data_IF_526576279529
#
_entry.id   IF_526576279529
#
_cell.length_a   1.000
_cell.length_b   1.000
_cell.length_c   1.000
_cell.angle_alpha   90.00
_cell.angle_beta   90.00
_cell.angle_gamma   90.00
#
_symmetry.space_group_name_H-M   'P 1'
#
loop_
_entity.id
_entity.type
_entity.pdbx_description
1 polymer ?
#
# COMPACT_ATOMS: atom_id res chain seq x y z
N UNK A 1 -33.94 0.23 -27.38
CA UNK A 1 -32.40 -0.46 -26.65
C UNK A 1 -32.24 -0.64 -25.33
N UNK A 2 -32.72 -2.00 -25.02
CA UNK A 2 -32.71 -2.57 -23.14
C UNK A 2 -31.04 -2.30 -23.14
N UNK A 3 -30.60 -1.36 -22.07
CA UNK A 3 -29.53 -1.45 -21.65
C UNK A 3 -29.44 -1.82 -20.78
N UNK A 4 -28.38 -2.95 -20.46
CA UNK A 4 -29.11 -3.91 -19.40
C UNK A 4 -28.59 -3.77 -17.52
N UNK A 5 -29.62 -4.00 -17.10
CA UNK A 5 -29.44 -3.12 -15.65
C UNK A 5 -28.26 -3.39 -14.91
N UNK A 6 -27.41 -4.36 -15.42
CA UNK A 6 -26.12 -4.53 -14.87
C UNK A 6 -24.72 -3.77 -15.24
N UNK A 7 -25.27 -2.61 -16.22
CA UNK A 7 -24.38 -1.15 -16.91
C UNK A 7 -24.28 -0.03 -16.01
N UNK A 8 -25.80 -0.44 -15.50
CA UNK A 8 -26.99 0.71 -14.54
C UNK A 8 -25.91 0.81 -13.38
N UNK A 9 -25.28 -0.11 -12.43
CA UNK A 9 -24.75 -0.42 -11.55
C UNK A 9 -23.25 -0.44 -11.62
N UNK A 10 -22.47 -0.28 -12.92
CA UNK A 10 -21.41 0.06 -12.80
C UNK A 10 -21.24 1.58 -13.68
N UNK A 11 -22.25 2.47 -13.85
CA UNK A 11 -22.24 3.82 -14.27
C UNK A 11 -21.07 4.34 -13.67
N UNK A 12 -21.08 4.53 -11.96
CA UNK A 12 -20.27 5.43 -11.38
C UNK A 12 -18.68 4.68 -11.71
N UNK A 13 -18.76 3.57 -11.47
CA UNK A 13 -17.09 3.08 -11.64
C UNK A 13 -16.74 3.32 -13.31
N UNK A 14 -17.28 3.28 -14.11
CA UNK A 14 -16.96 3.60 -15.59
C UNK A 14 -17.03 5.15 -15.65
N UNK A 15 -17.52 5.90 -15.01
CA UNK A 15 -17.62 7.56 -15.16
C UNK A 15 -16.17 8.03 -14.03
N UNK A 16 -15.86 7.21 -12.67
CA UNK A 16 -14.72 7.45 -12.25
C UNK A 16 -13.42 7.36 -12.96
N UNK A 17 -13.68 5.83 -14.26
CA UNK A 17 -12.27 5.60 -14.73
C UNK A 17 -12.11 6.16 -15.82
N UNK A 18 -12.83 6.94 -16.31
CA UNK A 18 -13.25 8.12 -17.25
C UNK A 18 -12.45 9.52 -16.74
N UNK A 19 -13.28 10.14 -15.43
CA UNK A 19 -12.72 10.86 -15.45
C UNK A 19 -11.34 11.41 -14.82
N UNK A 20 -10.57 10.16 -13.97
CA UNK A 20 -9.69 10.48 -12.89
C UNK A 20 -8.24 10.39 -13.80
N UNK A 21 -8.66 9.51 -15.15
CA UNK A 21 -7.29 9.52 -15.93
C UNK A 21 -7.73 11.05 -16.81
N UNK A 22 -8.56 11.49 -16.91
CA UNK A 22 -9.04 12.81 -17.88
C UNK A 22 -8.02 13.77 -17.05
N UNK A 23 -8.46 14.06 -16.02
CA UNK A 23 -8.10 15.31 -14.74
C UNK A 23 -7.10 14.92 -14.43
N UNK A 24 -6.65 13.89 -14.23
CA UNK A 24 -4.66 13.79 -14.23
C UNK A 24 -3.95 14.07 -15.75
N UNK A 25 -4.92 13.81 -16.99
CA UNK A 25 -3.95 14.13 -17.96
C UNK A 25 -4.47 15.75 -18.16
N UNK A 26 -5.26 16.07 -17.87
CA UNK A 26 -5.67 18.01 -17.90
C UNK A 26 -4.32 18.28 -17.00
N UNK A 27 -4.12 18.07 -15.42
CA UNK A 27 -3.46 18.48 -14.69
C UNK A 27 -1.74 18.91 -15.33
N UNK A 28 -1.32 16.94 -15.61
CA UNK A 28 -0.08 17.08 -16.56
C UNK A 28 -0.04 17.93 -17.55
N UNK A 29 -1.17 18.06 -18.00
CA UNK A 29 -0.74 19.09 -19.85
C UNK A 29 -0.65 20.62 -18.56
N UNK A 30 -1.61 20.96 -17.85
CA UNK A 30 -1.92 22.23 -17.52
C UNK A 30 -0.07 22.88 -16.64
N UNK A 31 0.05 21.74 -16.13
CA UNK A 31 1.52 21.84 -14.84
C UNK A 31 2.66 21.23 -15.26
N UNK A 32 3.44 21.13 -16.86
CA UNK A 32 4.48 20.35 -16.85
C UNK A 32 5.72 20.42 -16.38
N UNK A 33 5.83 21.46 -15.02
CA UNK A 33 6.90 21.35 -14.32
C UNK A 33 6.32 19.97 -13.07
N UNK A 34 4.86 19.88 -12.60
CA UNK A 34 5.03 18.56 -11.77
C UNK A 34 5.45 17.63 -12.45
N UNK A 35 5.18 17.11 -13.90
CA UNK A 35 5.99 16.42 -14.27
C UNK A 35 7.88 15.91 -14.09
N UNK A 36 8.35 17.51 -14.16
CA UNK A 36 9.55 17.53 -14.21
C UNK A 36 9.99 17.14 -12.36
N UNK A 37 8.99 17.51 -11.67
CA UNK A 37 9.25 17.55 -10.03
C UNK A 37 9.54 15.90 -9.86
N UNK A 38 7.99 15.43 -10.08
CA UNK A 38 8.27 13.80 -10.18
C UNK A 38 9.07 13.05 -10.76
N UNK A 39 9.88 13.54 -11.54
CA UNK A 39 10.83 12.31 -12.49
C UNK A 39 12.02 12.78 -11.68
N UNK A 40 12.37 13.97 -11.35
CA UNK A 40 13.04 14.27 -9.94
C UNK A 40 13.01 13.42 -8.94
N UNK A 41 12.23 13.18 -8.51
CA UNK A 41 12.01 12.04 -7.19
C UNK A 41 11.37 10.49 -7.83
N UNK A 42 11.60 10.37 -8.73
CA UNK A 42 11.62 8.65 -9.40
C UNK A 42 12.26 7.83 -8.59
N UNK A 43 13.72 8.02 -9.31
CA UNK A 43 14.85 7.15 -7.92
C UNK A 43 14.28 7.00 -6.47
N UNK A 44 13.89 7.93 -5.70
CA UNK A 44 12.82 7.97 -4.54
C UNK A 44 12.11 6.66 -4.23
N UNK A 45 10.75 7.06 -5.21
CA UNK A 45 9.92 5.87 -5.84
C UNK A 45 10.10 4.52 -6.01
N UNK A 46 11.16 4.82 -6.85
CA UNK A 46 11.88 3.48 -7.65
C UNK A 46 12.17 2.56 -6.28
N UNK A 47 13.22 3.58 -5.41
CA UNK A 47 13.89 2.63 -3.77
C UNK A 47 12.85 2.00 -3.33
N UNK A 48 12.16 3.14 -2.94
CA UNK A 48 10.74 2.52 -2.02
C UNK A 48 10.12 1.37 -2.60
N UNK A 49 9.72 1.52 -3.73
CA UNK A 49 9.02 0.60 -4.50
C UNK A 49 9.72 -0.94 -4.63
N UNK A 50 10.71 -1.19 -4.81
CA UNK A 50 11.40 -2.10 -4.81
C UNK A 50 11.61 -2.54 -3.15
N UNK A 51 12.49 -1.54 -2.07
CA UNK A 51 11.98 -2.17 -1.19
C UNK A 51 10.71 -2.39 0.00
N UNK A 52 9.34 -2.15 -0.69
CA UNK A 52 8.27 -2.48 -0.24
C UNK A 52 7.91 -3.44 -0.99
N UNK A 53 8.44 -4.15 -2.59
CA UNK A 53 8.43 -5.36 -3.09
C UNK A 53 9.57 -6.74 -2.43
N UNK A 54 10.64 -6.28 -1.60
CA UNK A 54 11.33 -6.79 -1.42
C UNK A 54 10.20 -7.34 0.30
N UNK A 55 10.20 -5.89 0.75
CA UNK A 55 9.58 -6.40 1.99
C UNK A 55 8.21 -7.72 1.73
N UNK A 56 7.20 -7.35 0.61
CA UNK A 56 5.97 -8.29 0.14
C UNK A 56 6.19 -9.54 0.28
N UNK A 57 7.54 -9.63 -0.81
CA UNK A 57 8.42 -11.15 -1.37
C UNK A 57 8.50 -11.90 -0.02
N UNK A 58 9.70 -11.14 0.76
CA UNK A 58 10.31 -11.68 1.90
C UNK A 58 9.46 -11.76 3.28
N UNK A 59 8.92 -10.91 3.49
CA UNK A 59 8.01 -10.52 4.77
C UNK A 59 6.47 -11.14 4.94
N UNK A 60 6.18 -11.26 3.65
CA UNK A 60 4.84 -12.02 3.15
C UNK A 60 3.42 -10.49 3.24
N UNK A 61 2.40 -10.72 3.05
CA UNK A 61 1.56 -9.70 2.93
C UNK A 61 1.04 -9.77 4.75
N UNK A 62 0.79 -11.41 5.22
CA UNK A 62 0.72 -11.43 6.29
C UNK A 62 0.94 -10.69 7.77
N UNK A 63 2.37 -9.93 7.46
CA UNK A 63 2.83 -9.24 8.31
C UNK A 63 2.27 -7.76 8.82
N UNK A 64 1.37 -7.26 7.86
CA UNK A 64 0.70 -6.03 7.73
C UNK A 64 -0.17 -6.57 8.72
N UNK A 65 -1.01 -7.69 8.58
CA UNK A 65 -2.04 -8.30 9.29
C UNK A 65 -1.77 -8.25 10.93
N UNK A 66 -0.62 -8.38 11.36
CA UNK A 66 0.26 -8.87 12.12
C UNK A 66 0.47 -7.86 13.17
N UNK A 67 0.49 -6.30 12.91
CA UNK A 67 0.91 -5.41 14.07
C UNK A 67 -0.40 -5.69 14.84
N UNK A 68 -0.89 -6.14 15.15
CA UNK A 68 -2.34 -6.51 16.00
C UNK A 68 -2.10 -7.45 17.30
N UNK A 69 -0.52 -8.44 16.27
CA UNK A 69 -0.23 -9.66 17.10
C UNK A 69 1.22 -9.57 18.07
N UNK A 70 1.72 -8.37 17.63
CA UNK A 70 3.28 -8.00 18.14
C UNK A 70 3.21 -8.01 19.73
N UNK A 71 2.10 -8.31 20.06
CA UNK A 71 2.19 -8.74 21.52
C UNK A 71 2.83 -10.05 21.96
N UNK A 72 2.56 -11.20 20.97
CA UNK A 72 3.31 -12.74 21.54
C UNK A 72 4.69 -12.66 20.88
N UNK A 73 5.29 -11.62 19.74
CA UNK A 73 6.70 -11.41 19.48
C UNK A 73 7.21 -11.23 20.89
N UNK A 74 7.10 -10.66 21.30
CA UNK A 74 8.16 -10.22 22.57
C UNK A 74 7.56 -11.00 23.87
N UNK A 75 6.70 -12.15 23.93
CA UNK A 75 7.23 -13.12 24.77
C UNK A 75 8.43 -13.83 25.28
N UNK A 76 8.99 -14.14 24.40
CA UNK A 76 10.22 -15.33 24.25
C UNK A 76 11.39 -14.41 24.61
N UNK A 77 11.48 -12.94 24.65
CA UNK A 77 12.34 -12.16 25.14
C UNK A 77 12.13 -11.92 26.60
N UNK A 78 10.91 -11.78 26.76
CA UNK A 78 10.51 -11.35 28.32
C UNK A 78 10.66 -12.70 29.10
N UNK A 79 10.28 -13.93 28.91
CA UNK A 79 10.70 -15.50 29.49
C UNK A 79 12.45 -15.08 29.80
N UNK A 80 12.94 -15.21 28.93
CA UNK A 80 14.13 -14.52 28.70
C UNK A 80 15.08 -14.11 29.75
N UNK A 81 14.59 -12.68 30.00
CA UNK A 81 14.67 -11.79 30.75
C UNK A 81 14.26 -12.04 32.53
N UNK A 82 13.14 -12.76 32.43
CA UNK A 82 11.91 -13.14 33.22
C UNK A 82 12.91 -14.43 34.48
N UNK A 83 13.79 -14.56 34.57
CA UNK A 83 14.70 -15.28 34.94
C UNK A 83 13.55 -16.33 36.12
N UNK A 84 13.74 -17.76 35.02
CA UNK A 84 13.07 -18.57 35.99
C UNK A 84 13.31 -18.78 37.88
N UNK A 85 12.48 -18.76 38.51
CA UNK A 85 12.81 -18.17 40.19
C UNK A 85 13.09 -20.02 40.39
N UNK A 86 14.48 -20.36 40.46
CA UNK A 86 14.81 -21.91 40.88
C UNK A 86 13.63 -21.74 42.49
N UNK A 87 12.62 -22.96 42.19
CA UNK A 87 12.93 -24.16 43.38
C UNK A 87 13.28 -24.29 44.16
N UNK A 88 13.12 -23.70 45.62
CA UNK A 88 13.62 -24.25 46.88
C UNK A 88 12.26 -24.64 47.54
#
# INVERSE_FOLDING_TARGET
MDIPDKLLQYRYHFTIAVFVPLVLSLLLYAAPRLLTILAYFWPLFASTAVLLMALIAFGGLSQFSNEAHGEKAGAGILDYVGGQPEHS
#
